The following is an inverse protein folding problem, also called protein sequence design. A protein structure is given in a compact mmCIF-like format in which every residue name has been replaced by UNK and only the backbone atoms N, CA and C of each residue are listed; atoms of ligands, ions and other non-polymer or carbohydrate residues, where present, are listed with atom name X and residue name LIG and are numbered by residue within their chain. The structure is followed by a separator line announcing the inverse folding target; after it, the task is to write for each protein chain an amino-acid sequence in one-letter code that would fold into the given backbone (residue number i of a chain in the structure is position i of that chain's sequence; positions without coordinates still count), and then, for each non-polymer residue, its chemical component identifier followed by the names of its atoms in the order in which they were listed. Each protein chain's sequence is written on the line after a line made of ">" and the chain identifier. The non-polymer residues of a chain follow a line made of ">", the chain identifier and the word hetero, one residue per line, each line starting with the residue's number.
data_IF_385790271639
#
_entry.id   IF_385790271639
#
_cell.length_a   1.000
_cell.length_b   1.000
_cell.length_c   1.000
_cell.angle_alpha   90.00
_cell.angle_beta   90.00
_cell.angle_gamma   90.00
#
_symmetry.space_group_name_H-M   'P 1'
#
loop_
_entity.id
_entity.type
_entity.pdbx_description
1 polymer ?
#
# COMPACT_ATOMS: atom_id res chain seq x y z
N UNK A 1 -2.81 14.85 -12.44
CA UNK A 1 -2.96 13.47 -11.92
C UNK A 1 -2.87 13.03 -10.52
N UNK A 2 -3.45 14.02 -9.62
CA UNK A 2 -3.22 13.72 -8.08
C UNK A 2 -3.65 12.60 -7.54
N UNK A 3 -2.64 11.35 -7.52
CA UNK A 3 -3.07 10.39 -6.69
C UNK A 3 -2.97 10.17 -4.94
N UNK A 4 -4.12 10.68 -4.67
CA UNK A 4 -3.94 10.75 -2.95
C UNK A 4 -3.13 9.10 -2.67
N UNK A 5 -1.82 9.60 -2.10
CA UNK A 5 -1.20 8.69 -1.00
C UNK A 5 -1.53 8.52 -0.07
N UNK A 6 -1.61 7.51 0.61
CA UNK A 6 -2.55 7.30 2.22
C UNK A 6 -1.52 6.13 3.07
N UNK A 7 -1.14 6.66 4.00
CA UNK A 7 -0.33 5.55 4.67
C UNK A 7 -1.30 4.33 4.75
N UNK A 8 -1.09 2.95 4.67
CA UNK A 8 -1.17 1.80 4.40
C UNK A 8 -1.07 1.42 6.06
N UNK A 9 -2.76 1.30 6.41
CA UNK A 9 -2.90 0.87 7.93
C UNK A 9 -3.97 -0.21 7.94
N UNK A 10 -3.79 -1.15 8.90
CA UNK A 10 -5.18 -2.49 9.15
C UNK A 10 -6.17 -2.33 8.56
N UNK A 11 -7.00 -1.43 9.07
CA UNK A 11 -8.32 -1.12 8.89
C UNK A 11 -8.43 -0.67 7.38
N UNK A 12 -7.45 -0.49 6.68
CA UNK A 12 -7.74 0.01 5.55
C UNK A 12 -7.20 -1.21 4.32
N UNK A 13 -6.55 -2.19 4.72
CA UNK A 13 -6.30 -3.32 4.12
C UNK A 13 -7.63 -4.06 4.51
N UNK A 14 -8.48 -3.92 5.26
CA UNK A 14 -10.00 -4.67 5.72
C UNK A 14 -10.96 -4.12 4.82
N UNK A 15 -10.89 -3.01 4.94
CA UNK A 15 -11.81 -2.32 3.81
C UNK A 15 -11.32 -2.57 2.34
N UNK A 16 -10.09 -2.84 1.85
CA UNK A 16 -9.67 -2.86 0.61
C UNK A 16 -9.86 -4.10 0.55
N UNK A 17 -9.88 -5.15 1.03
CA UNK A 17 -10.35 -6.82 0.94
C UNK A 17 -11.90 -6.64 0.91
N UNK A 18 -13.14 -6.09 1.60
CA UNK A 18 -14.37 -6.19 1.72
C UNK A 18 -14.91 -5.60 0.53
N UNK A 19 -13.91 -4.17 0.08
CA UNK A 19 -13.93 -4.13 -1.32
C UNK A 19 -13.68 -4.48 -2.55
N UNK A 20 -13.39 -6.05 -2.43
CA UNK A 20 -13.39 -6.88 -3.43
C UNK A 20 -12.11 -6.47 -4.49
N UNK A 21 -10.99 -5.69 -3.59
CA UNK A 21 -9.31 -6.00 -4.10
C UNK A 21 -8.63 -7.09 -3.91
N UNK A 22 -8.70 -7.57 -4.73
CA UNK A 22 -7.70 -9.04 -4.92
C UNK A 22 -6.03 -9.39 -4.72
N UNK A 23 -5.63 -7.94 -5.52
CA UNK A 23 -4.40 -7.80 -6.21
C UNK A 23 -3.52 -6.64 -4.86
N UNK A 24 -2.37 -7.08 -4.47
CA UNK A 24 -1.78 -5.47 -4.43
C UNK A 24 -0.60 -5.28 -5.04
N UNK A 25 0.05 -4.90 -5.84
CA UNK A 25 1.38 -4.33 -6.26
C UNK A 25 1.89 -3.26 -5.70
N UNK A 26 3.52 -3.99 -4.76
CA UNK A 26 3.97 -3.49 -4.03
C UNK A 26 5.54 -2.77 -5.13
N UNK A 27 5.56 -1.71 -5.04
CA UNK A 27 6.96 -0.76 -5.63
C UNK A 27 7.46 -0.40 -4.65
N UNK A 28 9.18 -0.15 -4.37
CA UNK A 28 9.71 1.48 -4.07
C UNK A 28 9.77 2.50 -4.19
N UNK A 29 9.84 2.86 -3.43
CA UNK A 29 9.29 4.44 -3.62
C UNK A 29 10.32 5.62 -3.27
N UNK A 30 11.05 5.34 -3.80
CA UNK A 30 12.19 6.14 -3.39
C UNK A 30 11.76 7.66 -3.34
N UNK A 31 11.12 8.55 -4.46
CA UNK A 31 10.60 9.70 -4.68
C UNK A 31 10.07 10.19 -3.15
N UNK A 32 9.12 9.69 -2.13
CA UNK A 32 8.83 10.04 -0.88
C UNK A 32 9.83 9.88 0.26
N UNK A 33 10.90 9.62 -0.31
CA UNK A 33 12.80 9.75 0.48
C UNK A 33 12.80 11.34 0.19
N UNK A 34 12.20 11.74 1.74
CA UNK A 34 12.52 13.52 1.90
C UNK A 34 13.93 12.48 2.33
N UNK A 35 15.02 13.44 1.62
CA UNK A 35 16.93 13.26 1.84
C UNK A 35 17.06 13.30 3.34
N UNK A 36 16.27 14.69 3.70
CA UNK A 36 16.95 14.85 5.29
C UNK A 36 16.09 13.79 6.47
N UNK A 37 15.40 12.73 5.93
CA UNK A 37 14.73 11.93 7.01
C UNK A 37 16.09 10.77 7.01
N UNK A 38 16.68 11.21 7.92
CA UNK A 38 17.74 9.91 8.24
C UNK A 38 16.78 8.91 9.19
N UNK A 39 15.43 8.84 9.23
CA UNK A 39 15.32 7.37 10.33
C UNK A 39 14.33 6.47 9.21
N UNK A 40 14.18 6.95 8.05
CA UNK A 40 13.59 6.47 6.92
C UNK A 40 14.60 5.40 6.19
N UNK A 41 14.29 4.42 6.26
CA UNK A 41 15.34 3.38 5.58
C UNK A 41 14.68 2.90 3.94
N UNK A 42 13.18 2.77 4.06
CA UNK A 42 12.39 2.54 3.38
C UNK A 42 11.40 2.96 2.84
N UNK A 43 10.86 3.31 2.01
CA UNK A 43 9.76 3.53 1.82
C UNK A 43 8.99 2.38 0.59
N UNK A 44 7.52 1.69 0.81
CA UNK A 44 7.12 0.99 -0.16
C UNK A 44 6.11 2.03 -0.69
N UNK A 45 5.31 1.39 -1.82
CA UNK A 45 4.10 1.82 -2.78
C UNK A 45 3.16 0.75 -3.21
N UNK A 46 2.03 0.61 -2.38
CA UNK A 46 1.29 -0.46 -2.79
C UNK A 46 -0.02 0.21 -3.50
N UNK A 47 -0.22 -0.36 -4.59
CA UNK A 47 -1.71 -0.58 -5.10
C UNK A 47 -2.41 -1.31 -5.33
N UNK A 48 -3.75 -0.98 -4.90
CA UNK A 48 -4.61 -2.05 -5.03
C UNK A 48 -5.09 -1.92 -6.54
N UNK A 49 -5.41 -3.57 -6.78
CA UNK A 49 -6.58 -3.75 -7.88
C UNK A 49 -6.85 -4.82 -8.04
N UNK A 50 -8.29 -4.67 -8.62
CA UNK A 50 -9.44 -5.49 -8.82
C UNK A 50 -9.61 -6.57 -9.75
N UNK A 51 -8.68 -5.90 -11.03
CA UNK A 51 -8.43 -6.87 -11.92
C UNK A 51 -6.83 -7.37 -12.39
N UNK A 52 -6.32 -8.94 -12.91
CA UNK A 52 -5.10 -9.18 -12.62
C UNK A 52 -4.64 -8.76 -14.05
N UNK A 53 -5.21 -8.02 -14.73
CA UNK A 53 -4.54 -7.92 -16.22
C UNK A 53 -3.92 -6.49 -15.81
N UNK A 54 -4.98 -5.45 -15.62
CA UNK A 54 -4.15 -3.83 -14.84
C UNK A 54 -2.86 -4.17 -13.59
N UNK A 55 -3.09 -5.24 -12.50
CA UNK A 55 -1.83 -5.68 -11.69
C UNK A 55 -0.74 -5.85 -12.16
N UNK A 56 -0.62 -7.54 -13.25
CA UNK A 56 0.28 -7.44 -13.90
C UNK A 56 0.99 -6.23 -14.94
N UNK A 57 0.04 -5.01 -16.00
CA UNK A 57 0.55 -4.30 -17.00
C UNK A 57 2.01 -3.53 -15.89
N UNK A 58 1.47 -3.14 -14.29
CA UNK A 58 1.80 -2.25 -13.19
C UNK A 58 3.03 -3.02 -13.27
N UNK A 59 2.72 -4.33 -12.91
CA UNK A 59 4.23 -5.13 -12.35
C UNK A 59 4.95 -5.26 -13.35
N UNK A 60 4.56 -5.13 -14.65
CA UNK A 60 5.59 -5.34 -15.87
C UNK A 60 6.48 -3.60 -15.81
N UNK A 61 5.82 -2.64 -15.94
CA UNK A 61 6.23 -1.39 -15.97
C UNK A 61 7.10 -1.31 -14.64
N UNK A 62 7.17 -1.55 -13.41
CA UNK A 62 7.78 -2.04 -12.85
C UNK A 62 8.68 -3.07 -12.95
N UNK A 63 9.18 -3.60 -13.42
CA UNK A 63 10.18 -4.41 -14.11
C UNK A 63 11.75 -4.05 -13.31
N UNK A 64 11.82 -3.30 -13.56
CA UNK A 64 13.63 -2.76 -13.14
C UNK A 64 13.68 -2.85 -11.41
N UNK A 65 12.43 -2.92 -11.13
CA UNK A 65 11.90 -2.39 -9.12
C UNK A 65 12.57 -3.91 -8.63
N UNK A 66 13.98 -4.32 -7.84
CA UNK A 66 14.07 -5.28 -7.52
C UNK A 66 13.15 -5.76 -6.32
N UNK A 67 12.46 -4.84 -5.52
CA UNK A 67 11.59 -4.93 -4.09
C UNK A 67 10.25 -5.13 -5.13
N UNK A 68 9.78 -5.24 -6.32
CA UNK A 68 8.59 -5.31 -6.29
C UNK A 68 7.55 -6.76 -5.66
N UNK A 69 6.71 -6.43 -5.39
CA UNK A 69 5.98 -8.00 -5.22
C UNK A 69 4.56 -7.59 -5.19
N UNK A 70 3.93 -8.96 -5.97
CA UNK A 70 2.27 -8.75 -5.92
C UNK A 70 1.69 -9.98 -4.71
N UNK A 71 0.94 -9.27 -3.87
CA UNK A 71 0.35 -9.92 -2.59
C UNK A 71 -1.27 -10.34 -3.34
N UNK A 72 -1.61 -11.38 -3.13
CA UNK A 72 -2.65 -12.14 -3.50
C UNK A 72 -3.87 -12.34 -2.38
N UNK A 73 -4.57 -11.83 -2.45
CA UNK A 73 -5.80 -12.27 -1.33
C UNK A 73 -6.30 -13.38 -0.94
N UNK A 74 -6.27 -14.13 -2.11
CA UNK A 74 -6.55 -15.41 -2.12
C UNK A 74 -5.88 -16.08 -0.91
N UNK A 75 -4.06 -15.41 -0.83
CA UNK A 75 -3.69 -16.76 -0.27
C UNK A 75 -3.35 -15.52 1.15
N UNK A 76 -4.23 -16.46 2.70
CA UNK A 76 -3.96 -16.34 3.53
C UNK A 76 -2.95 -15.43 3.73
N UNK A 77 -1.43 -15.81 3.88
CA UNK A 77 -0.03 -15.78 4.45
C UNK A 77 0.03 -14.37 3.49
N UNK A 78 -0.09 -14.06 2.58
CA UNK A 78 -0.09 -12.73 1.83
C UNK A 78 -0.70 -11.66 2.17
N UNK A 79 -1.62 -11.57 2.27
CA UNK A 79 -2.78 -10.91 3.18
C UNK A 79 -2.24 -10.67 4.99
N UNK A 80 -1.48 -11.74 5.46
CA UNK A 80 -1.12 -11.72 6.90
C UNK A 80 0.13 -10.27 6.47
N UNK A 81 1.00 -10.64 5.60
CA UNK A 81 2.12 -10.15 5.15
C UNK A 81 1.73 -8.14 4.82
N UNK A 82 0.65 -8.02 3.84
CA UNK A 82 0.09 -6.70 3.81
C UNK A 82 -0.45 -5.84 5.33
N UNK A 83 -0.86 -7.11 6.44
CA UNK A 83 -1.38 -6.58 7.67
C UNK A 83 -0.30 -6.34 8.53
N UNK A 84 0.95 -7.06 8.28
CA UNK A 84 2.47 -6.40 8.81
C UNK A 84 3.08 -5.23 8.54
N UNK A 85 3.01 -4.80 6.87
CA UNK A 85 3.35 -3.86 6.16
C UNK A 85 2.46 -2.21 6.80
N UNK A 86 1.45 -3.09 7.02
CA UNK A 86 0.31 -1.94 6.98
C UNK A 86 0.29 -1.54 8.86
N UNK A 87 1.29 -2.05 9.50
CA UNK A 87 1.53 -1.78 10.84
C UNK A 87 3.15 -0.48 11.20
N UNK A 88 3.08 -0.15 10.26
CA UNK A 88 4.19 0.68 10.02
C UNK A 88 5.40 0.30 10.42
N UNK A 89 6.42 -0.51 10.34
CA UNK A 89 7.33 -1.22 10.94
C UNK A 89 8.41 -0.42 11.02
N UNK A 90 9.26 0.10 12.17
CA UNK A 90 10.21 0.91 12.41
C UNK A 90 11.44 1.50 11.25
N UNK A 91 11.03 2.45 10.92
CA UNK A 91 12.06 3.48 9.78
C UNK A 91 11.30 2.76 8.27
N UNK A 92 10.47 2.07 8.40
CA UNK A 92 10.00 1.87 6.94
C UNK A 92 8.64 2.87 6.74
N UNK A 93 8.41 3.22 5.56
CA UNK A 93 7.01 4.01 5.19
C UNK A 93 6.44 3.10 4.40
N UNK A 94 5.10 2.19 4.21
CA UNK A 94 4.22 1.88 3.24
C UNK A 94 3.06 2.57 3.16
N UNK A 95 3.05 3.26 1.81
CA UNK A 95 1.96 4.03 1.36
C UNK A 95 1.34 2.84 0.51
N UNK A 96 -0.15 3.72 0.12
CA UNK A 96 -1.07 2.98 -0.85
C UNK A 96 -1.85 3.93 -1.86
N UNK A 97 -1.45 3.65 -3.24
CA UNK A 97 -1.81 4.45 -4.10
C UNK A 97 -3.48 4.43 -4.54
N UNK A 98 -4.51 4.88 -3.86
CA UNK A 98 -5.80 4.82 -4.19
C UNK A 98 -5.92 5.81 -5.58
N UNK A 99 -6.91 5.42 -6.03
CA UNK A 99 -7.56 5.95 -7.40
C UNK A 99 -8.46 6.97 -6.98
N UNK A 100 -8.46 7.94 -7.68
CA UNK A 100 -9.58 9.42 -6.61
C UNK A 100 -10.76 8.95 -7.11
N UNK A 101 -11.37 8.12 -7.65
CA UNK A 101 -12.69 7.70 -7.66
C UNK A 101 -13.31 6.65 -5.63
N UNK A 102 -12.30 6.04 -5.45
CA UNK A 102 -12.06 5.23 -4.13
C UNK A 102 -11.18 5.66 -3.36
N UNK A 103 -11.31 6.80 -3.27
CA UNK A 103 -10.95 8.08 -1.96
C UNK A 103 -11.52 7.78 -0.57
N UNK A 104 -11.09 6.14 0.45
CA UNK A 104 -11.57 5.77 1.43
C UNK A 104 -10.52 6.66 2.16
N UNK A 105 -11.34 7.46 2.76
CA UNK A 105 -10.56 8.27 4.12
C UNK A 105 -11.34 7.43 5.12
N UNK A 106 -10.18 6.58 5.79
CA UNK A 106 -10.64 6.18 6.94
C UNK A 106 -10.42 7.58 7.86
N UNK A 107 -11.98 7.01 8.43
CA UNK A 107 -12.51 8.75 8.99
C UNK A 107 -11.03 8.61 10.54
N UNK A 108 -10.81 9.74 10.26
CA UNK A 108 -10.00 10.21 11.58
C UNK A 108 -10.17 10.22 13.13
N UNK A 109 -11.48 9.97 13.00
CA UNK A 109 -11.99 9.91 14.33
C UNK A 109 -11.53 8.34 15.77
N UNK A 110 -10.03 8.42 15.56
CA UNK A 110 -9.07 7.69 16.55
C UNK A 110 -8.97 8.82 17.49
N UNK A 111 -10.37 9.81 17.99
CA UNK A 111 -10.14 10.74 18.87
C UNK A 111 -9.84 10.32 20.17
N UNK A 112 -8.38 10.37 21.01
CA UNK A 112 -8.50 10.27 22.28
C UNK A 112 -9.64 10.18 23.27
N UNK A 113 -9.03 9.17 24.13
CA UNK A 113 -9.67 8.60 25.62
C UNK A 113 -8.80 7.12 26.11
N UNK A 114 -8.31 7.99 27.39
CA UNK A 114 -8.79 8.39 28.34
C UNK A 114 -7.40 8.48 29.30
#
# INVERSE_FOLDING_TARGET
>A
MDHPLVLLSAPLVAAMLENGFTLFVRQSYQDGRDHTDARTREIFLITPYKDIGEANQHFQQIRFDKRKYIYQSHHVEEVEKLYKAASQPTGYKVYVALTPAETFLPDETATATE
#
